data_IF_072507967706
#
_entry.id   IF_072507967706
#
_cell.length_a   1.000
_cell.length_b   1.000
_cell.length_c   1.000
_cell.angle_alpha   90.00
_cell.angle_beta   90.00
_cell.angle_gamma   90.00
#
_symmetry.space_group_name_H-M   'P 1'
#
loop_
_entity.id
_entity.type
_entity.pdbx_description
1 polymer ?
#
# COMPACT_ATOMS: atom_id res chain seq x y z
N UNK A 1 -19.02 -5.60 -6.19
CA UNK A 1 -19.01 -4.40 -6.71
C UNK A 1 -19.87 -4.32 -5.43
N UNK A 2 -19.68 -3.09 -4.82
CA UNK A 2 -21.13 -2.54 -3.52
C UNK A 2 -22.62 -1.98 -4.26
N UNK A 3 -23.21 -2.28 -3.87
CA UNK A 3 -24.59 -1.19 -4.50
C UNK A 3 -24.47 -0.25 -4.81
N UNK A 4 -23.20 0.58 -4.36
CA UNK A 4 -23.48 2.04 -5.27
C UNK A 4 -22.28 1.69 -6.09
N UNK A 5 -22.06 0.69 -6.44
CA UNK A 5 -21.14 0.53 -8.40
C UNK A 5 -19.76 0.30 -7.71
N UNK A 6 -19.23 0.93 -6.48
CA UNK A 6 -17.73 0.95 -6.24
C UNK A 6 -16.84 -0.70 -6.21
N UNK A 7 -15.72 -0.43 -6.49
CA UNK A 7 -15.08 -1.70 -6.26
C UNK A 7 -14.27 -2.09 -4.69
N UNK A 8 -15.10 -2.44 -3.95
CA UNK A 8 -14.44 -2.70 -3.06
C UNK A 8 -15.38 -3.98 -2.42
N UNK A 9 -14.26 -4.53 -1.37
CA UNK A 9 -14.46 -5.96 -1.31
C UNK A 9 -13.32 -6.37 0.55
N UNK A 10 -14.61 -7.40 0.55
CA UNK A 10 -14.24 -7.58 1.95
C UNK A 10 -13.38 -9.29 2.04
N UNK A 11 -12.45 -10.05 2.54
CA UNK A 11 -12.08 -11.54 2.30
C UNK A 11 -11.10 -11.94 3.62
N UNK A 12 -12.07 -12.76 4.45
CA UNK A 12 -10.94 -13.36 5.61
C UNK A 12 -9.69 -14.03 5.02
N UNK A 13 -9.03 -14.17 5.57
CA UNK A 13 -7.71 -14.98 5.64
C UNK A 13 -7.39 -15.06 7.00
N UNK A 14 -6.84 -16.17 7.62
CA UNK A 14 -7.09 -16.66 8.99
C UNK A 14 -7.86 -15.99 10.07
N UNK A 15 -7.05 -15.11 10.81
CA UNK A 15 -7.11 -14.41 11.95
C UNK A 15 -7.88 -12.73 11.27
N UNK A 16 -7.38 -12.88 10.50
CA UNK A 16 -7.19 -10.98 9.66
C UNK A 16 -8.54 -10.81 8.73
N UNK A 17 -9.07 -9.64 8.64
CA UNK A 17 -9.58 -9.43 7.44
C UNK A 17 -9.47 -8.55 6.94
N UNK A 18 -9.04 -8.59 5.38
CA UNK A 18 -8.75 -8.16 3.96
C UNK A 18 -9.87 -7.16 3.93
N UNK A 19 -9.53 -5.66 3.71
CA UNK A 19 -10.30 -4.65 3.31
C UNK A 19 -9.54 -4.37 1.71
N UNK A 20 -10.24 -4.33 0.95
CA UNK A 20 -10.36 -4.01 -0.42
C UNK A 20 -10.97 -2.68 -0.75
N UNK A 21 -10.28 -1.38 -0.85
CA UNK A 21 -11.10 0.33 -1.46
C UNK A 21 -10.84 0.64 -2.70
N UNK A 22 -11.58 0.70 -3.42
CA UNK A 22 -11.57 1.68 -4.76
C UNK A 22 -11.40 3.07 -4.31
N UNK A 23 -10.41 3.72 -4.52
CA UNK A 23 -9.64 4.57 -4.58
C UNK A 23 -9.97 5.89 -5.56
N UNK A 24 -10.31 5.11 -7.03
CA UNK A 24 -10.64 5.71 -8.34
C UNK A 24 -11.77 6.84 -8.45
N UNK A 25 -10.59 7.92 -8.94
CA UNK A 25 -11.81 9.04 -9.04
C UNK A 25 -12.41 9.69 -10.15
N UNK A 26 -12.95 8.94 -10.69
CA UNK A 26 -14.18 8.94 -12.41
C UNK A 26 -14.67 7.34 -12.28
N UNK A 27 -15.86 7.84 -13.62
CA UNK A 27 -16.09 8.82 -14.80
C UNK A 27 -17.09 9.75 -13.94
N UNK A 28 -17.51 11.04 -14.13
CA UNK A 28 -16.64 11.65 -14.79
C UNK A 28 -15.53 12.44 -14.22
N UNK A 29 -14.10 12.04 -14.90
CA UNK A 29 -13.02 12.52 -14.71
C UNK A 29 -12.71 14.26 -14.12
N UNK A 30 -12.85 14.64 -12.91
CA UNK A 30 -12.54 16.04 -12.95
C UNK A 30 -10.79 16.25 -12.73
N UNK A 31 -10.82 17.84 -12.84
CA UNK A 31 -9.59 18.21 -12.72
C UNK A 31 -8.58 18.08 -11.53
N UNK A 32 -7.18 17.31 -11.49
CA UNK A 32 -6.70 16.41 -10.55
C UNK A 32 -7.17 15.02 -10.62
N UNK A 33 -7.78 14.22 -11.16
CA UNK A 33 -8.29 13.17 -11.48
C UNK A 33 -7.48 11.63 -11.31
N UNK A 34 -6.07 11.98 -11.21
CA UNK A 34 -4.64 11.29 -10.56
C UNK A 34 -4.76 11.25 -9.45
N UNK A 35 -5.20 11.96 -8.52
CA UNK A 35 -6.08 12.21 -7.24
C UNK A 35 -6.55 10.93 -6.74
N UNK A 36 -6.51 10.07 -6.14
CA UNK A 36 -7.62 9.16 -5.05
C UNK A 36 -8.83 10.05 -4.46
N UNK A 37 -9.85 9.36 -4.17
CA UNK A 37 -10.88 9.63 -3.57
C UNK A 37 -11.63 8.68 -3.03
N UNK A 38 -12.27 9.17 -1.98
CA UNK A 38 -13.56 8.04 -1.58
C UNK A 38 -14.26 8.91 -0.94
N UNK A 39 -15.41 8.36 -2.00
CA UNK A 39 -16.46 9.71 -1.59
C UNK A 39 -17.79 9.22 -0.40
N UNK A 40 -18.46 9.74 0.59
CA UNK A 40 -19.16 9.31 1.47
C UNK A 40 -19.55 7.81 1.38
N UNK A 41 -20.08 7.60 0.83
CA UNK A 41 -21.04 6.24 0.20
C UNK A 41 -19.68 5.29 0.01
N UNK A 42 -18.06 5.29 -0.10
CA UNK A 42 -16.93 4.41 -0.12
C UNK A 42 -16.86 4.31 1.24
N UNK A 43 -16.27 5.86 2.00
CA UNK A 43 -16.22 5.90 3.52
C UNK A 43 -16.82 5.32 4.31
N UNK A 44 -18.16 5.33 4.12
CA UNK A 44 -19.02 4.48 5.12
C UNK A 44 -19.40 3.50 4.48
N UNK A 45 -19.14 2.69 3.49
CA UNK A 45 -18.76 1.54 3.79
C UNK A 45 -17.69 0.46 4.29
N UNK A 46 -16.46 1.16 4.11
CA UNK A 46 -15.25 1.30 4.78
C UNK A 46 -15.35 0.85 6.27
N UNK A 47 -15.81 2.25 6.89
CA UNK A 47 -16.08 2.28 8.22
C UNK A 47 -16.88 0.87 8.60
N UNK A 48 -18.18 0.75 8.03
CA UNK A 48 -18.72 -0.42 8.60
C UNK A 48 -18.08 -2.01 8.01
N UNK A 49 -17.13 -2.15 6.82
CA UNK A 49 -16.17 -3.02 6.85
C UNK A 49 -15.69 -3.70 7.69
N UNK A 50 -14.65 -2.40 8.41
CA UNK A 50 -14.10 -2.36 9.96
C UNK A 50 -14.60 -2.84 10.98
N UNK A 51 -15.56 -2.37 11.39
CA UNK A 51 -16.70 -2.21 12.07
C UNK A 51 -16.78 -4.10 12.50
N UNK A 52 -17.26 -3.97 11.24
CA UNK A 52 -17.51 -6.03 10.94
C UNK A 52 -16.88 -6.65 11.30
N UNK A 53 -15.51 -6.73 11.46
CA UNK A 53 -14.23 -7.64 10.97
C UNK A 53 -14.35 -8.15 12.37
N UNK A 54 -14.00 -9.68 12.51
CA UNK A 54 -14.02 -9.92 13.57
C UNK A 54 -12.58 -9.93 14.40
N UNK A 55 -11.72 -9.69 13.38
CA UNK A 55 -10.47 -9.49 13.83
C UNK A 55 -9.72 -7.98 13.63
N UNK A 56 -8.59 -8.33 13.43
CA UNK A 56 -7.20 -7.35 12.95
C UNK A 56 -7.84 -7.18 11.31
N UNK A 57 -7.27 -6.02 10.69
CA UNK A 57 -8.09 -5.37 9.48
C UNK A 57 -5.93 -5.09 9.09
N UNK A 58 -5.90 -5.39 7.28
CA UNK A 58 -5.19 -5.52 6.89
C UNK A 58 -6.15 -4.39 5.22
N UNK A 59 -5.76 -3.57 5.00
CA UNK A 59 -6.39 -2.21 4.05
C UNK A 59 -5.27 -2.84 2.48
N UNK A 60 -6.30 -2.35 1.67
CA UNK A 60 -5.45 -2.70 0.55
C UNK A 60 -6.20 -1.65 -0.43
N UNK A 61 -5.49 -0.33 -0.85
CA UNK A 61 -5.72 0.54 -1.57
C UNK A 61 -4.28 1.20 -2.49
N UNK A 62 -5.26 1.72 -3.57
CA UNK A 62 -4.03 2.45 -5.12
C UNK A 62 -3.11 3.54 -4.16
N UNK A 63 -4.26 4.81 -3.83
CA UNK A 63 -3.50 6.39 -3.87
C UNK A 63 -3.22 5.65 -1.77
N UNK A 64 -2.16 6.54 -1.38
CA UNK A 64 -1.59 6.27 -0.07
C UNK A 64 -2.79 7.32 0.24
N UNK A 65 -3.16 7.48 1.50
CA UNK A 65 -3.12 8.54 2.19
C UNK A 65 -2.61 9.23 3.35
N UNK A 66 -1.20 9.59 2.77
CA UNK A 66 -0.57 9.92 3.52
C UNK A 66 0.46 11.13 2.60
N UNK A 67 1.25 11.70 2.98
CA UNK A 67 2.44 12.29 1.83
C UNK A 67 3.73 11.81 2.55
N UNK A 68 4.24 11.31 1.48
CA UNK A 68 5.51 10.08 0.97
C UNK A 68 6.71 10.99 0.79
N UNK A 69 6.51 12.29 1.33
CA UNK A 69 8.23 12.84 0.68
C UNK A 69 8.02 13.29 -0.88
N UNK A 70 7.48 12.95 -1.44
CA UNK A 70 7.56 13.06 -3.21
C UNK A 70 6.54 14.20 -3.30
N UNK A 71 7.08 15.78 -3.59
CA UNK A 71 5.44 16.63 -3.96
C UNK A 71 4.49 16.62 -4.67
N UNK A 72 5.39 16.18 -6.16
CA UNK A 72 4.20 15.95 -7.35
C UNK A 72 3.46 14.88 -7.20
N UNK A 73 3.59 14.24 -6.49
CA UNK A 73 2.84 12.44 -5.98
C UNK A 73 1.90 12.79 -4.49
N UNK A 74 2.43 13.48 -3.48
CA UNK A 74 1.62 13.74 -2.50
C UNK A 74 0.83 15.12 -3.04
N UNK A 75 0.75 15.57 -4.35
CA UNK A 75 -0.71 16.67 -4.55
C UNK A 75 -1.86 15.62 -5.11
N UNK A 76 -1.01 13.91 -5.37
CA UNK A 76 -2.05 13.20 -6.04
C UNK A 76 -2.23 11.92 -5.26
N UNK A 77 -2.60 12.42 -4.25
CA UNK A 77 -2.25 11.24 -2.37
C UNK A 77 -3.96 11.09 -2.91
N UNK A 78 -4.56 10.15 -2.24
CA UNK A 78 -5.59 10.26 -0.99
C UNK A 78 -6.24 11.65 -0.89
N UNK A 79 -7.32 12.57 -1.63
CA UNK A 79 -7.82 14.12 -1.22
C UNK A 79 -8.26 14.05 0.13
N UNK A 80 -9.49 12.69 0.11
CA UNK A 80 -10.09 12.93 1.69
C UNK A 80 -9.02 12.19 2.65
N UNK A 81 -7.78 12.40 2.71
CA UNK A 81 -6.71 11.39 3.49
C UNK A 81 -6.92 11.92 5.13
N UNK A 82 -7.65 13.14 5.72
CA UNK A 82 -7.35 13.52 7.35
C UNK A 82 -8.68 12.94 7.18
N UNK A 83 -9.85 12.59 6.81
CA UNK A 83 -11.38 12.30 7.00
C UNK A 83 -11.02 10.43 7.12
N UNK A 84 -9.83 9.91 6.33
CA UNK A 84 -9.59 8.96 6.39
C UNK A 84 -9.13 8.04 7.30
N UNK A 85 -7.76 8.96 7.45
CA UNK A 85 -7.37 8.54 8.53
C UNK A 85 -7.68 8.52 10.00
N UNK A 86 -8.58 9.39 10.24
CA UNK A 86 -9.51 10.11 11.42
C UNK A 86 -10.75 8.93 11.64
N UNK A 87 -11.12 8.54 10.18
CA UNK A 87 -12.09 6.62 10.49
C UNK A 87 -11.37 5.78 10.92
N UNK A 88 -9.72 5.45 10.37
CA UNK A 88 -9.71 4.57 11.38
C UNK A 88 -9.27 4.64 12.68
N UNK A 89 -8.78 5.25 13.22
CA UNK A 89 -8.39 5.95 14.36
C UNK A 89 -9.49 5.73 15.61
N UNK A 90 -10.92 6.24 14.80
CA UNK A 90 -11.91 5.96 15.72
C UNK A 90 -12.21 4.15 15.86
N UNK A 91 -11.72 3.43 15.39
CA UNK A 91 -11.38 2.08 15.87
C UNK A 91 -10.85 1.10 16.79
N UNK A 92 -10.10 2.05 17.29
CA UNK A 92 -8.98 2.27 18.37
C UNK A 92 -7.86 1.17 17.55
N UNK A 93 -6.46 1.22 19.06
CA UNK A 93 -5.21 0.37 18.83
C UNK A 93 -5.42 -0.50 18.58
N UNK A 94 -4.66 -1.09 16.89
CA UNK A 94 -4.81 -2.29 16.66
C UNK A 94 -5.60 -2.84 15.59
N UNK A 95 -6.69 -2.32 15.62
CA UNK A 95 -7.78 -2.60 14.83
C UNK A 95 -7.84 -2.78 12.94
N UNK A 96 -6.97 -1.60 12.67
CA UNK A 96 -6.27 -1.67 11.46
C UNK A 96 -4.51 -2.04 11.60
N UNK A 97 -4.29 -3.10 11.24
CA UNK A 97 -3.25 -3.76 11.59
C UNK A 97 -2.18 -3.08 10.43
N UNK A 98 -2.67 -3.06 9.31
CA UNK A 98 -1.70 -2.18 8.35
C UNK A 98 -2.45 -1.83 7.40
N UNK A 99 -2.07 -1.26 6.69
CA UNK A 99 -2.55 -0.27 4.94
C UNK A 99 -1.19 -0.68 3.77
N UNK A 100 -1.54 -0.99 2.68
CA UNK A 100 -0.45 -1.29 1.91
C UNK A 100 -1.36 -0.93 0.59
N UNK A 101 -0.30 0.37 0.22
CA UNK A 101 -0.52 1.12 -1.08
C UNK A 101 0.07 1.16 -2.41
N UNK A 102 -0.12 1.28 -3.29
CA UNK A 102 0.70 1.66 -4.95
C UNK A 102 0.82 3.05 -5.30
N UNK A 103 0.70 3.66 -6.22
CA UNK A 103 0.61 4.57 -7.13
C UNK A 103 2.07 5.51 -7.07
N UNK A 104 2.96 5.41 -6.15
CA UNK A 104 4.31 5.91 -6.30
C UNK A 104 5.02 4.83 -6.71
N UNK A 105 5.13 3.82 -7.11
CA UNK A 105 5.85 3.03 -7.99
C UNK A 105 7.28 2.89 -6.90
N UNK A 106 7.30 3.00 -5.81
CA UNK A 106 8.03 2.91 -4.80
C UNK A 106 8.47 1.87 -3.62
N UNK A 107 8.98 1.52 -2.98
CA UNK A 107 9.04 0.45 -1.43
C UNK A 107 9.43 1.85 -0.43
N UNK A 108 8.09 1.65 0.03
CA UNK A 108 8.52 2.45 1.11
C UNK A 108 7.31 2.04 1.89
N UNK A 109 7.98 2.14 3.13
CA UNK A 109 7.60 1.76 4.65
C UNK A 109 7.41 2.75 5.90
N UNK A 110 6.35 3.12 6.50
CA UNK A 110 6.47 3.77 7.61
C UNK A 110 5.17 3.43 8.92
N UNK A 111 5.10 4.30 9.48
CA UNK A 111 3.98 4.43 10.57
C UNK A 111 3.20 5.96 10.35
N UNK A 112 2.09 5.79 9.84
CA UNK A 112 1.54 6.82 10.39
C UNK A 112 -0.04 6.90 11.41
N UNK A 113 0.09 7.37 12.37
CA UNK A 113 -0.85 7.51 13.17
C UNK A 113 -1.34 6.03 13.97
N UNK A 114 0.06 5.44 14.38
CA UNK A 114 -0.01 4.10 14.74
C UNK A 114 -0.01 3.29 13.66
N UNK A 115 -0.48 3.73 13.23
CA UNK A 115 -0.98 2.34 11.75
C UNK A 115 0.29 2.51 11.02
N UNK A 116 0.81 1.29 10.67
CA UNK A 116 1.93 0.36 10.01
C UNK A 116 1.59 0.57 8.17
N UNK A 117 2.40 1.04 7.50
CA UNK A 117 2.31 1.51 6.16
C UNK A 117 3.47 0.94 5.27
N UNK A 118 3.01 0.35 3.76
CA UNK A 118 3.55 -0.04 2.85
C UNK A 118 3.21 0.14 1.39
N UNK A 119 4.09 1.00 0.73
CA UNK A 119 4.08 1.33 -0.81
C UNK A 119 4.61 0.17 -1.39
N UNK A 120 4.38 -0.42 -2.39
CA UNK A 120 5.23 -1.25 -3.12
C UNK A 120 5.62 -0.76 -4.40
N UNK A 121 6.96 -1.28 -4.66
CA UNK A 121 7.10 -1.00 -6.45
C UNK A 121 5.99 -1.22 -7.13
N UNK A 122 6.24 -0.80 -8.27
CA UNK A 122 5.58 -1.48 -9.80
C UNK A 122 6.03 -2.60 -10.15
N UNK A 123 5.36 -3.48 -11.22
CA UNK A 123 6.09 -4.20 -12.10
C UNK A 123 6.12 -3.72 -13.11
N UNK A 124 6.29 -2.75 -13.60
CA UNK A 124 7.30 -1.99 -14.63
C UNK A 124 8.06 -0.86 -14.62
N UNK A 125 7.73 0.27 -14.69
CA UNK A 125 8.75 1.29 -14.21
C UNK A 125 8.70 2.21 -12.60
N UNK A 126 9.42 2.65 -12.16
CA UNK A 126 9.50 2.81 -10.98
C UNK A 126 9.91 4.84 -11.26
N UNK A 127 9.40 5.34 -9.41
CA UNK A 127 9.75 7.17 -9.49
C UNK A 127 10.90 6.50 -9.01
N UNK A 128 11.62 7.53 -9.72
CA UNK A 128 13.19 7.90 -9.49
C UNK A 128 13.42 8.76 -7.83
N UNK A 129 14.37 8.31 -7.00
CA UNK A 129 14.55 9.02 -5.96
C UNK A 129 14.97 10.60 -5.96
N UNK A 130 13.97 11.34 -6.03
CA UNK A 130 13.51 12.23 -6.39
C UNK A 130 13.22 13.20 -5.20
N UNK A 131 13.64 13.35 -4.08
CA UNK A 131 13.32 14.10 -3.27
C UNK A 131 12.74 15.45 -3.44
N UNK A 132 11.75 16.25 -3.09
CA UNK A 132 11.80 17.65 -3.60
C UNK A 132 11.58 18.48 -4.99
N UNK A 133 11.16 17.12 -6.29
CA UNK A 133 11.01 17.58 -7.63
C UNK A 133 9.54 17.59 -7.46
N UNK A 134 8.54 17.78 -7.91
CA UNK A 134 7.08 18.98 -7.72
C UNK A 134 6.63 17.54 -9.43
N UNK A 135 7.23 17.06 -10.20
CA UNK A 135 6.27 16.58 -11.44
C UNK A 135 6.01 15.32 -10.81
N UNK A 136 4.84 14.26 -10.94
CA UNK A 136 4.41 13.40 -10.80
C UNK A 136 4.45 12.29 -12.09
N UNK A 137 4.74 12.79 -13.14
CA UNK A 137 4.89 12.13 -14.27
C UNK A 137 6.49 11.55 -14.89
N UNK A 138 7.31 11.55 -13.76
CA UNK A 138 8.85 10.43 -13.57
C UNK A 138 8.97 9.77 -13.73
N UNK A 139 9.77 8.44 -14.25
CA UNK A 139 9.83 6.99 -14.41
C UNK A 139 11.39 6.89 -14.45
N UNK A 140 11.41 5.56 -14.39
CA UNK A 140 13.36 5.28 -14.63
C UNK A 140 12.92 3.52 -14.79
N UNK A 141 14.07 2.75 -15.57
CA UNK A 141 14.12 1.66 -15.32
C UNK A 141 14.17 0.65 -14.65
N UNK A 142 13.83 1.09 -13.63
CA UNK A 142 14.62 -0.04 -12.26
C UNK A 142 13.77 -1.30 -12.27
N UNK A 143 14.30 -2.54 -11.96
CA UNK A 143 13.52 -3.70 -11.72
C UNK A 143 12.32 -3.67 -11.93
N UNK A 144 11.09 -4.14 -11.98
CA UNK A 144 9.71 -4.53 -11.80
C UNK A 144 10.27 -5.18 -10.34
N UNK A 145 8.82 -5.27 -9.57
CA UNK A 145 8.75 -5.92 -8.59
C UNK A 145 7.20 -6.42 -8.04
N UNK A 146 6.89 -7.06 -6.62
CA UNK A 146 5.82 -7.52 -6.06
C UNK A 146 6.08 -8.26 -4.70
N UNK A 147 5.00 -7.46 -3.84
CA UNK A 147 5.14 -7.74 -2.30
C UNK A 147 4.36 -9.31 -2.16
N UNK A 148 5.26 -9.43 -1.29
CA UNK A 148 4.76 -10.78 -0.31
C UNK A 148 4.23 -10.07 0.88
N UNK A 149 3.18 -10.65 1.29
CA UNK A 149 2.26 -10.26 2.99
C UNK A 149 2.56 -11.34 3.38
N UNK A 150 3.19 -11.76 4.70
CA UNK A 150 3.04 -12.75 5.45
C UNK A 150 1.98 -12.53 6.56
N UNK A 151 0.89 -13.22 7.51
CA UNK A 151 0.08 -12.83 8.46
C UNK A 151 0.29 -13.95 9.27
N UNK A 152 0.57 -13.15 11.05
CA UNK A 152 1.11 -13.87 11.87
C UNK A 152 0.37 -13.65 12.72
N UNK A 153 0.04 -14.10 13.78
CA UNK A 153 -0.90 -13.87 15.11
C UNK A 153 -0.35 -12.32 15.67
N UNK A 154 0.52 -12.10 15.30
CA UNK A 154 1.12 -11.08 16.13
C UNK A 154 1.79 -9.63 15.53
N UNK A 155 2.05 -10.55 14.04
CA UNK A 155 2.77 -9.56 12.84
C UNK A 155 1.98 -9.36 11.29
N UNK A 156 2.31 -8.12 10.61
CA UNK A 156 2.16 -8.19 9.47
C UNK A 156 3.50 -7.55 8.63
N UNK A 157 3.83 -9.27 8.44
CA UNK A 157 5.58 -8.62 7.23
C UNK A 157 5.10 -8.27 5.74
N UNK A 158 5.66 -7.34 5.53
CA UNK A 158 5.95 -7.29 3.93
C UNK A 158 7.19 -7.32 3.56
N UNK A 159 7.33 -8.23 2.33
CA UNK A 159 8.65 -8.46 1.84
C UNK A 159 8.02 -8.01 0.24
N UNK A 160 9.19 -7.51 -0.47
CA UNK A 160 9.25 -6.95 -1.78
C UNK A 160 10.14 -7.57 -2.89
N UNK A 161 9.96 -8.72 -3.83
CA UNK A 161 10.39 -8.93 -4.54
C UNK A 161 10.90 -8.33 -5.81
N UNK A 162 12.48 -8.04 -5.88
CA UNK A 162 12.74 -7.77 -7.34
C UNK A 162 12.77 -8.80 -8.52
N UNK A 163 11.67 -8.84 -8.77
CA UNK A 163 11.71 -10.16 -10.05
C UNK A 163 12.68 -10.63 -11.29
N UNK A 164 12.83 -9.45 -11.61
CA UNK A 164 13.57 -8.75 -12.57
C UNK A 164 15.51 -9.30 -12.33
N UNK A 165 15.63 -9.01 -11.26
CA UNK A 165 16.66 -9.29 -10.86
C UNK A 165 16.58 -11.17 -10.44
N UNK A 166 15.70 -11.24 -9.30
CA UNK A 166 15.34 -12.29 -8.23
C UNK A 166 16.15 -13.67 -9.25
N UNK A 167 14.90 -13.37 -10.47
CA UNK A 167 15.27 -15.03 -11.59
C UNK A 167 16.84 -14.95 -12.14
N UNK A 168 17.86 -14.20 -12.27
CA UNK A 168 19.11 -14.13 -12.74
C UNK A 168 20.10 -13.94 -12.32
N UNK A 169 19.84 -14.30 -10.60
CA UNK A 169 20.91 -14.86 -9.38
C UNK A 169 21.22 -16.24 -9.57
N UNK A 170 22.58 -16.79 -9.65
CA UNK A 170 22.65 -18.21 -8.75
C UNK A 170 22.41 -18.05 -7.33
N UNK A 171 22.23 -19.13 -6.47
CA UNK A 171 21.21 -18.93 -4.90
C UNK A 171 23.17 -19.69 -4.47
N UNK A 172 23.51 -18.71 -3.83
CA UNK A 172 25.23 -18.59 -3.37
C UNK A 172 24.95 -19.17 -1.73
N UNK A 173 25.16 -20.49 -1.66
CA UNK A 173 25.37 -20.63 0.22
C UNK A 173 26.73 -20.17 1.02
N UNK A 174 26.92 -19.13 1.50
CA UNK A 174 27.63 -18.08 2.03
C UNK A 174 28.31 -19.29 3.27
N UNK A 175 28.06 -20.59 3.35
CA UNK A 175 28.65 -21.09 4.57
C UNK A 175 29.44 -22.57 3.86
N UNK A 176 30.10 -22.68 3.00
CA UNK A 176 30.96 -23.18 2.42
C UNK A 176 32.49 -22.51 2.95
N UNK A 177 32.91 -22.44 4.44
CA UNK A 177 33.91 -22.36 5.07
C UNK A 177 35.46 -22.22 3.96
N UNK A 178 36.12 -21.07 4.41
CA UNK A 178 36.99 -20.88 4.36
C UNK A 178 38.22 -21.09 5.88
N UNK A 179 38.48 -22.84 5.64
CA UNK A 179 38.91 -23.30 6.20
C UNK A 179 39.94 -24.11 5.99
N UNK A 180 41.08 -23.42 5.01
CA UNK A 180 42.52 -24.18 4.36
C UNK A 180 43.52 -23.50 5.56
N UNK A 181 43.81 -23.80 6.38
CA UNK A 181 45.21 -23.44 7.19
C UNK A 181 45.89 -24.65 6.17
N UNK A 182 47.35 -24.20 5.97
CA UNK A 182 48.12 -24.93 5.67
C UNK A 182 49.56 -24.09 6.18
#
# INVERSE_FOLDING_TARGET
RTDDGHMQGVHGLGDYTLVFLDTLDGPPYRDGHHAGRLCPARMRWADRAIAAAPGPVVIFMHHPPYAVGFPGMDDIRLADDEAFLAMLSRHGPGKVAHVLSGHVHRTISGNVGGISVSLLKSTCHQMPMLLGARGSGHSVAEPGAYGIVLLGPRSVIVHSEDFDIAGTLPVGDHDSGEGTRA
#
